data_IF_898452455793
#
_entry.id   IF_898452455793
#
_cell.length_a   1.000
_cell.length_b   1.000
_cell.length_c   1.000
_cell.angle_alpha   90.00
_cell.angle_beta   90.00
_cell.angle_gamma   90.00
#
_symmetry.space_group_name_H-M   'P 1'
#
loop_
_entity.id
_entity.type
_entity.pdbx_description
1 polymer ?
#
# COMPACT_ATOMS: atom_id res chain seq x y z
N UNK A 1 31.59 -39.15 17.81
CA UNK A 1 31.11 -37.63 17.86
C UNK A 1 31.16 -37.09 16.74
N UNK A 2 30.19 -36.44 15.95
CA UNK A 2 30.28 -36.17 14.24
C UNK A 2 28.81 -35.17 13.82
N UNK A 3 28.61 -34.54 14.90
CA UNK A 3 27.02 -34.16 14.36
C UNK A 3 27.15 -32.97 13.54
N UNK A 4 26.17 -33.47 12.46
CA UNK A 4 25.56 -32.87 11.32
C UNK A 4 25.11 -31.44 11.84
N UNK A 5 25.35 -30.50 11.73
CA UNK A 5 25.00 -28.92 11.18
C UNK A 5 24.11 -28.36 10.56
N UNK A 6 22.91 -28.92 10.76
CA UNK A 6 21.92 -28.27 9.65
C UNK A 6 21.93 -27.21 9.49
N UNK A 7 22.14 -26.26 9.26
CA UNK A 7 22.12 -24.83 8.81
C UNK A 7 20.75 -24.96 7.88
N UNK A 8 19.54 -25.40 7.77
CA UNK A 8 18.44 -24.55 7.36
C UNK A 8 17.97 -23.50 7.32
N UNK A 9 19.18 -22.52 7.01
CA UNK A 9 18.51 -21.45 7.08
C UNK A 9 17.53 -21.33 5.87
N UNK A 10 16.47 -20.96 6.52
CA UNK A 10 15.29 -21.11 5.17
C UNK A 10 15.67 -20.16 4.50
N UNK A 11 15.89 -19.86 3.17
CA UNK A 11 16.11 -19.22 2.18
C UNK A 11 14.86 -19.10 1.89
N UNK A 12 14.00 -18.11 2.53
CA UNK A 12 12.72 -17.63 1.89
C UNK A 12 12.97 -17.36 0.71
N UNK A 13 12.37 -17.79 -0.46
CA UNK A 13 12.95 -17.38 -1.55
C UNK A 13 11.94 -16.08 -1.61
N UNK A 14 12.75 -14.54 -2.05
CA UNK A 14 12.06 -13.49 -2.11
C UNK A 14 11.42 -13.48 -3.38
N UNK A 15 9.66 -14.10 -3.68
CA UNK A 15 9.08 -14.26 -4.19
C UNK A 15 8.93 -12.95 -3.96
N UNK A 16 8.36 -12.12 -4.98
CA UNK A 16 7.69 -10.85 -5.59
C UNK A 16 6.33 -11.14 -5.20
N UNK A 17 5.79 -10.14 -4.58
CA UNK A 17 4.69 -9.96 -4.21
C UNK A 17 3.61 -8.98 -4.17
N UNK A 18 2.03 -9.29 -4.87
CA UNK A 18 1.21 -8.18 -5.67
C UNK A 18 0.84 -7.76 -4.52
N UNK A 19 0.76 -6.41 -4.59
CA UNK A 19 -0.31 -5.46 -3.05
C UNK A 19 -1.22 -4.24 -4.60
N UNK A 20 -2.29 -4.32 -3.40
CA UNK A 20 -3.11 -3.60 -3.88
C UNK A 20 -3.14 -2.24 -2.88
N UNK A 21 -3.40 -1.10 -3.34
CA UNK A 21 -3.92 0.18 -2.78
C UNK A 21 -5.31 0.89 -3.37
N UNK A 22 -6.46 0.95 -2.61
CA UNK A 22 -7.55 1.40 -3.28
C UNK A 22 -8.22 2.18 -2.36
N UNK A 23 -9.28 3.53 -2.29
CA UNK A 23 -9.67 4.02 -1.91
C UNK A 23 -11.10 3.51 -1.82
N UNK A 24 -12.12 3.62 -1.17
CA UNK A 24 -13.41 3.28 -1.26
C UNK A 24 -14.56 4.29 0.08
N UNK A 25 -15.41 4.54 -0.82
CA UNK A 25 -16.58 5.12 0.48
C UNK A 25 -17.70 4.43 0.46
N UNK A 26 -19.18 4.91 0.39
CA UNK A 26 -20.28 4.17 1.52
C UNK A 26 -20.76 3.20 -0.16
N UNK A 27 -20.09 3.93 -1.50
CA UNK A 27 -20.67 3.80 -2.49
C UNK A 27 -20.19 2.05 -2.94
N UNK A 28 -18.65 2.08 -2.19
CA UNK A 28 -17.67 0.59 -2.90
C UNK A 28 -16.33 1.35 -3.37
N UNK A 29 -15.82 0.49 -3.44
CA UNK A 29 -14.23 1.07 -4.42
C UNK A 29 -14.36 1.78 -5.21
N UNK A 30 -13.44 2.98 -5.17
CA UNK A 30 -13.86 4.20 -6.46
C UNK A 30 -12.26 3.70 -7.17
N UNK A 31 -12.50 3.09 -8.19
CA UNK A 31 -11.75 2.36 -9.61
C UNK A 31 -10.71 3.32 -9.50
N UNK A 32 -10.55 5.39 -9.80
CA UNK A 32 -9.95 5.47 -10.42
C UNK A 32 -8.41 5.72 -9.31
N UNK A 33 -8.96 5.36 -8.24
CA UNK A 33 -7.78 5.05 -6.88
C UNK A 33 -7.21 3.95 -6.78
N UNK A 34 -7.52 2.56 -7.79
CA UNK A 34 -7.07 1.29 -7.63
C UNK A 34 -5.80 1.49 -8.52
N UNK A 35 -5.21 0.64 -7.20
CA UNK A 35 -3.44 0.86 -8.09
C UNK A 35 -3.01 -0.94 -7.52
N UNK A 36 -2.02 -1.38 -8.44
CA UNK A 36 -1.33 -2.82 -8.53
C UNK A 36 0.12 -2.68 -8.63
N UNK A 37 0.66 -2.97 -7.70
CA UNK A 37 2.25 -3.12 -7.43
C UNK A 37 2.85 -4.19 -6.94
N UNK A 38 4.03 -4.36 -7.14
CA UNK A 38 4.70 -5.84 -6.75
C UNK A 38 5.81 -4.76 -5.19
N UNK A 39 5.78 -5.91 -4.10
CA UNK A 39 5.93 -5.71 -2.71
C UNK A 39 7.51 -6.78 -2.34
N UNK A 40 8.51 -6.35 -2.29
CA UNK A 40 9.15 -7.56 -1.46
C UNK A 40 8.45 -8.05 -0.26
N UNK A 41 8.26 -7.72 0.70
CA UNK A 41 7.75 -8.23 2.09
C UNK A 41 6.19 -8.11 2.15
N UNK A 42 5.23 -8.93 2.75
CA UNK A 42 3.95 -8.56 3.22
C UNK A 42 4.21 -7.51 4.26
N UNK A 43 3.17 -6.82 3.94
CA UNK A 43 2.85 -5.73 4.60
C UNK A 43 4.09 -4.58 4.39
N UNK A 44 4.90 -4.74 3.13
CA UNK A 44 6.03 -3.26 3.13
C UNK A 44 4.84 -2.41 1.72
N UNK A 45 5.48 -1.01 1.81
CA UNK A 45 5.10 0.14 1.11
C UNK A 45 5.62 0.88 1.51
N UNK A 46 6.53 1.44 0.57
CA UNK A 46 7.52 2.06 0.39
C UNK A 46 6.88 3.56 0.48
N UNK A 47 7.17 4.33 1.73
CA UNK A 47 6.79 5.79 1.90
C UNK A 47 6.63 6.61 0.46
N UNK A 48 7.57 7.13 -0.18
CA UNK A 48 7.41 7.86 -1.32
C UNK A 48 6.24 7.07 -2.58
N UNK A 49 6.36 5.79 -2.56
CA UNK A 49 5.20 5.03 -3.27
C UNK A 49 3.78 5.67 -2.73
N UNK A 50 4.02 5.33 -1.82
CA UNK A 50 2.57 6.02 -0.49
C UNK A 50 1.93 7.29 -0.95
N UNK A 51 3.40 8.26 -0.91
CA UNK A 51 3.25 10.07 -1.11
C UNK A 51 2.52 9.94 -2.26
N UNK A 52 2.94 9.50 -3.49
CA UNK A 52 2.51 9.45 -4.49
C UNK A 52 1.16 9.51 -4.84
N UNK A 53 0.96 7.99 -4.40
CA UNK A 53 0.15 7.30 -5.01
C UNK A 53 -1.04 8.38 -4.16
N UNK A 54 -1.28 8.63 -2.73
CA UNK A 54 -2.26 9.58 -2.02
C UNK A 54 -2.10 10.70 -3.07
N UNK A 55 -1.46 11.59 -3.16
CA UNK A 55 -1.73 12.41 -4.02
C UNK A 55 -2.26 12.62 -5.22
N UNK A 56 -2.26 11.24 -6.26
CA UNK A 56 -2.87 10.93 -7.03
C UNK A 56 -4.21 10.66 -6.78
N UNK A 57 -4.63 9.52 -5.78
CA UNK A 57 -5.77 9.47 -5.69
C UNK A 57 -6.62 10.43 -5.11
N UNK A 58 -6.25 11.86 -3.71
CA UNK A 58 -7.10 13.23 -3.49
C UNK A 58 -7.10 13.89 -4.56
N UNK A 59 -6.16 14.15 -5.50
CA UNK A 59 -6.27 14.78 -7.27
C UNK A 59 -7.26 14.40 -7.54
N UNK A 60 -7.65 13.04 -7.91
CA UNK A 60 -9.17 12.44 -8.17
C UNK A 60 -10.07 12.07 -7.79
N UNK A 61 -10.22 11.91 -6.74
CA UNK A 61 -11.37 12.65 -5.69
C UNK A 61 -12.04 13.89 -5.82
N UNK A 62 -10.94 14.57 -5.71
CA UNK A 62 -11.07 15.90 -5.71
C UNK A 62 -11.73 16.09 -6.92
N UNK A 63 -11.36 16.24 -8.79
CA UNK A 63 -12.03 15.99 -9.68
C UNK A 63 -13.47 15.57 -9.84
N UNK A 64 -13.63 14.42 -9.29
CA UNK A 64 -15.20 13.49 -9.04
C UNK A 64 -15.94 13.96 -7.79
N UNK A 65 -15.68 14.78 -7.12
CA UNK A 65 -16.53 15.43 -6.47
C UNK A 65 -16.73 16.75 -6.13
N UNK A 66 -16.03 17.63 -7.31
CA UNK A 66 -15.61 19.06 -6.66
C UNK A 66 -15.30 19.78 -6.28
N UNK A 67 -15.21 21.11 -6.05
CA UNK A 67 -14.27 21.83 -4.79
C UNK A 67 -14.92 22.16 -3.49
N UNK A 68 -16.29 21.63 -4.04
CA UNK A 68 -16.61 22.37 -2.52
C UNK A 68 -16.87 21.14 -1.87
N UNK A 69 -16.64 20.11 -1.72
CA UNK A 69 -16.77 19.10 -1.10
C UNK A 69 -15.54 18.50 0.02
N UNK A 70 -15.80 18.41 1.05
CA UNK A 70 -14.14 18.44 1.58
C UNK A 70 -14.43 16.62 1.92
N UNK A 71 -13.51 15.87 1.21
CA UNK A 71 -12.78 14.84 1.84
C UNK A 71 -12.64 14.33 3.05
N UNK A 72 -13.01 13.90 3.69
CA UNK A 72 -12.26 12.93 4.64
C UNK A 72 -11.56 11.88 4.48
N UNK A 73 -10.19 12.05 4.40
CA UNK A 73 -9.67 10.37 4.64
C UNK A 73 -8.99 9.61 5.78
N UNK A 74 -9.71 8.23 5.70
CA UNK A 74 -9.27 7.75 7.30
C UNK A 74 -8.77 6.72 7.09
N UNK A 75 -7.53 6.49 7.73
CA UNK A 75 -6.28 5.19 7.21
C UNK A 75 -5.78 4.58 8.83
N UNK A 76 -5.49 3.47 8.29
CA UNK A 76 -4.56 3.08 9.70
C UNK A 76 -3.16 4.23 9.89
N UNK A 77 -2.68 3.60 10.94
CA UNK A 77 -1.66 4.23 11.54
C UNK A 77 -0.13 3.62 11.31
N UNK A 78 -0.06 3.09 10.02
CA UNK A 78 0.53 1.91 9.59
C UNK A 78 2.11 3.15 9.29
N UNK A 79 3.29 2.69 9.65
CA UNK A 79 4.32 3.69 9.14
C UNK A 79 4.92 4.25 8.51
N UNK A 80 4.18 3.93 7.24
CA UNK A 80 4.33 4.59 5.84
C UNK A 80 3.61 5.64 5.71
N UNK A 81 2.37 5.73 6.14
CA UNK A 81 0.98 6.73 6.63
C UNK A 81 1.63 7.71 7.43
N UNK A 82 2.37 7.82 8.43
CA UNK A 82 2.78 8.61 9.73
C UNK A 82 3.99 9.29 8.76
N UNK A 83 4.84 8.93 8.28
CA UNK A 83 5.71 9.77 7.34
C UNK A 83 5.51 10.89 6.23
N UNK A 84 3.96 11.66 6.36
CA UNK A 84 3.37 12.38 5.40
C UNK A 84 4.31 13.97 5.84
#
# INVERSE_FOLDING_TARGET
MGGQRWEGKDKEEQRERIAISAMMNIDGIHLPTVDIFTCSKDYSVNSEYFLKWIETAAFRLRADNGPQRRICIVIDNAPWHCEL
#
